data_IF_495223484171
#
_entry.id   IF_495223484171
#
_cell.length_a   1.000
_cell.length_b   1.000
_cell.length_c   1.000
_cell.angle_alpha   90.00
_cell.angle_beta   90.00
_cell.angle_gamma   90.00
#
_symmetry.space_group_name_H-M   'P 1'
#
loop_
_entity.id
_entity.type
_entity.pdbx_description
1 polymer ?
#
# COMPACT_ATOMS: atom_id res chain seq x y z
N UNK A 1 -11.03 36.92 45.59
CA UNK A 1 -12.26 37.63 45.72
C UNK A 1 -12.98 37.81 44.80
N UNK A 2 -13.69 36.68 44.97
CA UNK A 2 -14.69 36.22 43.97
C UNK A 2 -16.11 37.32 43.87
N UNK A 3 -16.46 37.60 42.35
CA UNK A 3 -17.76 38.51 42.41
C UNK A 3 -18.90 37.73 41.61
N UNK A 4 -19.70 36.82 41.90
CA UNK A 4 -20.53 36.47 40.92
C UNK A 4 -21.63 37.50 40.29
N UNK A 5 -22.16 37.09 39.19
CA UNK A 5 -23.28 37.63 38.57
C UNK A 5 -24.34 37.01 38.07
N UNK A 6 -25.21 36.52 39.08
CA UNK A 6 -26.57 35.98 38.29
C UNK A 6 -26.78 36.11 36.71
N UNK A 7 -27.79 35.94 36.22
CA UNK A 7 -29.51 35.82 36.00
C UNK A 7 -30.01 34.58 34.51
N UNK A 8 -31.07 34.12 35.28
CA UNK A 8 -32.56 34.59 34.85
C UNK A 8 -33.18 34.25 33.47
N UNK A 9 -34.13 33.03 32.99
CA UNK A 9 -35.03 31.77 34.04
C UNK A 9 -35.49 31.18 33.23
N UNK A 10 -36.03 29.93 34.21
CA UNK A 10 -37.21 29.65 33.77
C UNK A 10 -38.10 29.77 32.51
N UNK A 11 -38.80 28.92 32.12
CA UNK A 11 -40.05 28.36 32.40
C UNK A 11 -40.36 26.81 31.91
N UNK A 12 -40.87 26.12 32.53
CA UNK A 12 -41.94 24.89 32.37
C UNK A 12 -42.79 24.92 32.28
N UNK A 13 -43.47 23.88 31.12
CA UNK A 13 -44.88 23.57 31.32
C UNK A 13 -45.06 22.19 30.43
N UNK A 14 -45.56 21.20 31.46
CA UNK A 14 -45.77 20.03 30.76
C UNK A 14 -47.23 19.88 30.45
N UNK A 15 -47.10 18.97 29.54
CA UNK A 15 -48.51 18.06 28.93
C UNK A 15 -48.10 17.02 28.02
N UNK A 16 -48.29 16.19 29.31
CA UNK A 16 -48.58 14.59 28.13
C UNK A 16 -50.36 14.61 27.60
N UNK A 17 -50.35 14.20 26.87
CA UNK A 17 -51.35 13.17 26.39
C UNK A 17 -50.95 12.47 25.34
N UNK A 18 -51.62 10.84 25.74
CA UNK A 18 -51.27 9.23 25.33
C UNK A 18 -52.38 9.09 24.68
N UNK A 19 -52.32 8.51 23.57
CA UNK A 19 -53.32 7.58 22.98
C UNK A 19 -52.54 5.64 22.68
N UNK A 20 -53.28 4.76 22.84
CA UNK A 20 -52.49 3.65 22.89
C UNK A 20 -53.13 3.29 21.45
N UNK A 21 -52.41 1.80 21.04
CA UNK A 21 -53.07 0.67 20.30
C UNK A 21 -52.46 0.58 18.88
N UNK A 22 -51.31 -0.33 18.56
CA UNK A 22 -51.98 -1.47 18.28
C UNK A 22 -50.18 -2.67 18.17
N UNK A 23 -50.85 -3.61 18.95
CA UNK A 23 -49.75 -4.80 18.34
C UNK A 23 -49.62 -5.01 16.63
N UNK A 24 -48.16 -5.44 16.54
CA UNK A 24 -47.95 -6.31 15.44
C UNK A 24 -46.65 -6.74 15.69
N UNK A 25 -46.37 -7.80 16.59
CA UNK A 25 -45.47 -8.65 16.21
C UNK A 25 -45.13 -9.50 14.79
N UNK A 26 -43.95 -8.91 13.65
CA UNK A 26 -43.54 -9.34 13.15
C UNK A 26 -42.21 -10.48 13.50
N UNK A 27 -42.38 -11.66 13.66
CA UNK A 27 -41.40 -12.75 13.58
C UNK A 27 -39.91 -12.68 13.01
N UNK A 28 -39.22 -12.49 13.68
CA UNK A 28 -37.67 -12.72 13.23
C UNK A 28 -37.63 -14.22 12.60
N UNK A 29 -37.88 -14.04 10.88
CA UNK A 29 -37.21 -14.88 9.75
C UNK A 29 -35.97 -15.52 9.78
N UNK A 30 -35.01 -16.10 10.61
CA UNK A 30 -33.67 -16.32 10.67
C UNK A 30 -33.51 -17.29 9.29
N UNK A 31 -33.96 -17.25 8.13
CA UNK A 31 -33.59 -17.64 6.88
C UNK A 31 -33.34 -16.83 5.54
N UNK A 32 -32.20 -15.75 5.54
CA UNK A 32 -32.11 -15.13 4.50
C UNK A 32 -30.71 -15.01 4.54
N UNK A 33 -30.42 -16.24 4.77
CA UNK A 33 -28.52 -16.50 4.00
C UNK A 33 -28.94 -16.36 2.84
N UNK A 34 -28.75 -15.28 2.25
CA UNK A 34 -28.44 -15.06 0.70
C UNK A 34 -27.07 -14.34 0.63
N UNK A 35 -26.26 -15.06 0.23
CA UNK A 35 -24.85 -14.72 -0.61
C UNK A 35 -24.30 -13.56 0.39
N UNK A 36 -23.00 -13.86 0.31
CA UNK A 36 -21.96 -13.03 0.19
C UNK A 36 -22.25 -12.58 -1.52
N UNK A 37 -22.49 -11.45 -1.63
CA UNK A 37 -22.13 -10.52 -3.28
C UNK A 37 -20.53 -10.79 -3.55
N UNK A 38 -19.93 -11.58 -3.78
CA UNK A 38 -18.38 -10.74 -4.41
C UNK A 38 -18.86 -9.65 -4.88
N UNK A 39 -18.84 -8.29 -4.41
CA UNK A 39 -18.56 -7.03 -5.61
C UNK A 39 -17.08 -7.60 -5.98
N UNK A 40 -17.70 -8.39 -7.34
CA UNK A 40 -16.01 -7.82 -8.50
C UNK A 40 -16.25 -6.27 -8.44
N UNK A 41 -15.83 -5.26 -8.05
CA UNK A 41 -15.22 -4.10 -7.80
C UNK A 41 -14.21 -4.05 -8.66
N UNK A 42 -14.28 -4.84 -9.96
CA UNK A 42 -13.96 -4.16 -11.07
C UNK A 42 -12.79 -2.78 -10.39
N UNK A 43 -11.81 -2.65 -9.72
CA UNK A 43 -11.44 -0.97 -9.43
C UNK A 43 -10.96 -0.76 -10.85
N UNK A 44 -10.96 0.09 -11.60
CA UNK A 44 -10.90 0.80 -12.80
C UNK A 44 -9.78 1.37 -12.17
N UNK A 45 -8.33 0.91 -13.12
CA UNK A 45 -7.00 1.92 -12.74
C UNK A 45 -7.33 2.93 -13.06
N UNK A 46 -7.28 4.64 -12.24
CA UNK A 46 -6.85 5.75 -12.78
C UNK A 46 -5.92 5.78 -13.91
N UNK A 47 -6.28 6.67 -14.52
CA UNK A 47 -5.97 7.10 -16.33
C UNK A 47 -3.98 7.04 -15.86
N UNK A 48 -3.62 7.86 -14.46
CA UNK A 48 -2.09 7.50 -14.26
C UNK A 48 -1.87 6.19 -13.84
N UNK A 49 -2.24 5.03 -13.73
CA UNK A 49 -1.95 4.13 -12.79
C UNK A 49 -1.88 2.98 -14.25
N UNK A 50 -3.04 3.43 -15.11
CA UNK A 50 -3.00 2.59 -16.54
C UNK A 50 -1.31 2.83 -17.09
N UNK A 51 -1.11 4.19 -17.46
CA UNK A 51 -0.18 4.64 -18.12
C UNK A 51 1.22 4.30 -17.76
N UNK A 52 1.30 4.16 -16.06
CA UNK A 52 2.28 3.37 -15.81
C UNK A 52 2.65 2.12 -16.17
N UNK A 53 1.72 1.05 -15.65
CA UNK A 53 1.43 -0.10 -16.77
C UNK A 53 1.67 -0.25 -17.71
N UNK A 54 1.21 0.64 -18.95
CA UNK A 54 1.57 0.79 -20.11
C UNK A 54 2.53 1.19 -20.28
N UNK A 55 3.88 1.63 -19.80
CA UNK A 55 5.04 2.12 -20.10
C UNK A 55 5.36 0.08 -19.50
N UNK A 56 4.87 0.03 -18.60
CA UNK A 56 5.79 -1.07 -17.82
C UNK A 56 5.97 -2.23 -18.88
N UNK A 57 4.74 -2.62 -19.60
CA UNK A 57 3.77 -3.59 -20.57
C UNK A 57 4.61 -4.00 -21.70
N UNK A 58 5.39 -2.54 -22.19
CA UNK A 58 6.55 -2.37 -23.16
C UNK A 58 7.65 -3.27 -22.85
N UNK A 59 7.84 -3.17 -21.63
CA UNK A 59 9.27 -3.30 -20.72
C UNK A 59 9.50 -4.75 -20.86
N UNK A 60 8.20 -5.80 -20.25
CA UNK A 60 7.94 -6.62 -19.63
C UNK A 60 7.41 -7.83 -20.56
N UNK A 61 6.39 -7.76 -21.10
CA UNK A 61 6.01 -8.30 -21.82
C UNK A 61 6.01 -8.04 -23.25
N UNK A 62 6.45 -6.99 -23.75
CA UNK A 62 6.60 -6.90 -25.40
C UNK A 62 5.02 -6.52 -25.25
N UNK A 63 4.08 -6.48 -24.88
CA UNK A 63 2.44 -5.83 -25.40
C UNK A 63 2.70 -4.54 -25.24
N UNK A 64 1.91 -4.24 -26.60
CA UNK A 64 1.71 -2.63 -27.39
C UNK A 64 0.40 -2.39 -26.99
N UNK A 65 0.48 -1.55 -25.78
CA UNK A 65 -1.56 -1.23 -25.41
C UNK A 65 -1.69 0.00 -26.11
N UNK A 66 -2.91 0.08 -26.29
CA UNK A 66 -3.53 0.97 -27.53
C UNK A 66 -3.67 2.42 -26.90
N UNK A 67 -3.84 3.43 -27.49
CA UNK A 67 -3.75 4.73 -27.00
C UNK A 67 -5.20 5.13 -26.93
N UNK A 68 -5.28 4.99 -25.03
CA UNK A 68 -7.10 5.26 -24.55
C UNK A 68 -6.86 4.03 -23.73
N UNK A 69 -8.26 4.13 -22.88
CA UNK A 69 -8.23 3.03 -21.96
C UNK A 69 -7.84 1.24 -22.57
N UNK A 70 -7.24 0.85 -21.75
CA UNK A 70 -6.58 -0.31 -21.57
C UNK A 70 -6.61 -1.44 -20.36
N UNK A 71 -7.44 -2.81 -20.65
CA UNK A 71 -7.18 -3.35 -19.83
C UNK A 71 -6.15 -4.33 -19.48
N UNK A 72 -4.83 -3.99 -18.31
CA UNK A 72 -3.82 -5.04 -18.02
C UNK A 72 -3.97 -6.56 -18.44
N UNK A 73 -3.07 -7.05 -19.21
CA UNK A 73 -2.82 -8.76 -19.43
C UNK A 73 -2.70 -9.09 -17.80
N UNK A 74 -3.50 -10.55 -17.85
CA UNK A 74 -2.89 -11.61 -16.54
C UNK A 74 -1.44 -11.87 -16.83
N UNK A 75 -0.68 -11.58 -18.03
CA UNK A 75 0.72 -11.87 -18.34
C UNK A 75 1.81 -10.97 -17.64
N UNK A 76 1.07 -9.89 -17.62
CA UNK A 76 1.74 -8.31 -17.02
C UNK A 76 2.07 -8.54 -15.71
N UNK A 77 0.60 -9.08 -15.06
CA UNK A 77 0.44 -9.20 -13.36
C UNK A 77 1.59 -9.99 -12.93
N UNK A 78 1.97 -11.28 -13.67
CA UNK A 78 2.85 -12.50 -13.59
C UNK A 78 3.76 -11.92 -13.48
N UNK A 79 4.43 -10.81 -14.62
CA UNK A 79 5.81 -10.36 -14.32
C UNK A 79 5.71 -8.98 -13.67
N UNK A 80 5.23 -8.22 -13.06
CA UNK A 80 5.18 -7.57 -12.79
C UNK A 80 5.65 -7.57 -10.68
N UNK A 81 6.63 -6.69 -10.91
CA UNK A 81 7.00 -6.48 -8.99
C UNK A 81 6.94 -5.44 -8.76
N UNK A 82 7.52 -5.77 -7.52
CA UNK A 82 7.21 -4.21 -6.66
C UNK A 82 8.41 -3.38 -7.38
N UNK A 83 9.72 -3.42 -7.41
CA UNK A 83 10.49 -3.01 -7.58
C UNK A 83 10.63 -2.06 -9.62
N UNK A 84 9.94 -3.12 -10.37
CA UNK A 84 9.54 -2.64 -11.27
C UNK A 84 8.45 -1.02 -11.37
N UNK A 85 7.26 -1.18 -10.13
CA UNK A 85 6.52 -0.08 -9.74
C UNK A 85 7.33 0.71 -8.98
N UNK A 86 8.21 0.32 -8.31
CA UNK A 86 9.10 1.33 -7.66
C UNK A 86 10.17 2.32 -8.00
N UNK A 87 10.17 1.73 -9.58
CA UNK A 87 11.36 2.72 -10.34
C UNK A 87 10.76 3.19 -11.49
N UNK A 88 9.60 2.68 -11.86
CA UNK A 88 8.46 3.06 -12.71
C UNK A 88 8.42 5.16 -12.82
N UNK A 89 8.71 5.60 -13.70
CA UNK A 89 8.45 6.88 -13.86
C UNK A 89 7.29 7.51 -13.93
N UNK A 90 6.86 8.51 -12.92
CA UNK A 90 5.28 9.02 -12.59
C UNK A 90 4.59 7.91 -11.65
N UNK A 91 5.33 6.94 -10.92
CA UNK A 91 4.51 5.78 -10.38
C UNK A 91 4.76 6.28 -8.57
N UNK A 92 4.04 7.49 -8.02
CA UNK A 92 3.53 8.05 -6.98
C UNK A 92 3.66 7.04 -6.09
N UNK A 93 3.37 7.11 -4.15
CA UNK A 93 3.20 6.23 -3.73
C UNK A 93 1.32 6.11 -3.37
N UNK A 94 0.41 6.61 -3.80
CA UNK A 94 -0.99 6.80 -4.53
C UNK A 94 -0.94 5.60 -5.44
N UNK A 95 -0.37 6.44 -6.86
CA UNK A 95 -0.43 5.31 -7.69
C UNK A 95 0.24 3.90 -7.42
N UNK A 96 0.77 4.03 -6.64
CA UNK A 96 1.70 2.18 -6.48
C UNK A 96 0.60 1.80 -5.52
N UNK A 97 -0.07 2.44 -4.67
CA UNK A 97 -0.79 1.92 -3.54
C UNK A 97 -2.02 0.82 -4.44
N UNK A 98 -2.90 1.77 -5.28
CA UNK A 98 -3.66 1.51 -6.34
C UNK A 98 -3.42 0.57 -7.02
N UNK A 99 -2.33 0.20 -7.71
CA UNK A 99 -1.60 -0.59 -8.73
C UNK A 99 -2.01 -2.12 -7.68
N UNK A 100 -0.69 -1.72 -6.65
CA UNK A 100 -0.73 -3.20 -5.45
C UNK A 100 -2.64 -4.00 -5.42
N UNK A 101 -3.15 -2.76 -4.79
CA UNK A 101 -4.43 -2.93 -4.94
C UNK A 101 -5.57 -3.86 -5.64
N UNK A 102 -5.15 -3.18 -7.06
CA UNK A 102 -5.82 -3.98 -8.39
C UNK A 102 -5.18 -5.10 -8.30
N UNK A 103 -4.02 -6.05 -8.67
CA UNK A 103 -3.41 -6.95 -8.59
C UNK A 103 -3.42 -7.80 -7.54
N UNK A 104 -3.70 -7.31 -6.09
CA UNK A 104 -4.51 -8.21 -5.26
C UNK A 104 -5.84 -8.62 -5.62
N UNK A 105 -6.47 -7.69 -5.91
CA UNK A 105 -7.92 -8.23 -6.40
C UNK A 105 -7.84 -9.12 -8.05
N UNK A 106 -6.87 -9.08 -8.82
CA UNK A 106 -6.84 -10.13 -10.06
C UNK A 106 -5.99 -11.54 -9.23
N UNK A 107 -5.68 -11.52 -8.33
CA UNK A 107 -5.61 -12.62 -7.18
C UNK A 107 -3.50 -12.46 -7.18
N UNK A 108 -3.10 -11.48 -7.80
CA UNK A 108 -1.85 -11.53 -7.31
C UNK A 108 -1.34 -10.65 -6.17
N UNK A 109 -0.74 -10.82 -4.98
CA UNK A 109 -0.08 -9.99 -4.12
C UNK A 109 1.73 -9.81 -4.22
N UNK A 110 1.40 -8.71 -4.87
CA UNK A 110 3.16 -7.84 -4.72
C UNK A 110 3.71 -7.43 -3.48
N UNK A 111 4.64 -8.07 -3.20
CA UNK A 111 4.88 -7.88 -1.85
C UNK A 111 5.99 -7.03 -2.12
N UNK A 112 5.52 -5.86 -1.23
CA UNK A 112 6.87 -4.67 -1.18
C UNK A 112 7.70 -4.94 -0.74
N UNK A 113 9.23 -4.62 -1.49
CA UNK A 113 10.70 -4.93 -1.24
C UNK A 113 10.75 -3.90 -0.05
N UNK A 114 11.28 -4.65 1.18
CA UNK A 114 11.75 -3.96 2.68
C UNK A 114 11.82 -2.98 2.86
N UNK A 115 11.34 -1.93 2.11
CA UNK A 115 12.03 -0.37 2.22
C UNK A 115 11.54 0.81 1.79
N UNK A 116 10.24 0.13 1.44
CA UNK A 116 9.12 1.22 1.49
C UNK A 116 8.87 2.39 2.35
N UNK A 117 9.20 3.75 2.39
CA UNK A 117 8.51 4.71 3.33
C UNK A 117 9.78 5.15 3.92
N UNK A 118 11.13 4.04 4.39
CA UNK A 118 11.76 4.09 5.31
C UNK A 118 12.80 5.35 4.66
N UNK A 119 13.13 6.16 5.85
CA UNK A 119 14.47 7.07 5.53
C UNK A 119 15.80 6.09 5.96
N UNK A 120 16.66 6.93 4.41
CA UNK A 120 17.57 5.99 4.21
C UNK A 120 18.81 5.80 5.18
N UNK A 121 18.98 6.45 6.24
CA UNK A 121 19.35 6.39 7.36
C UNK A 121 18.69 5.25 8.43
N UNK A 122 17.91 4.85 8.25
CA UNK A 122 17.11 3.18 8.66
C UNK A 122 17.14 2.71 8.18
N UNK A 123 17.36 2.38 6.65
CA UNK A 123 17.44 1.55 5.81
C UNK A 123 18.63 0.68 5.94
N UNK A 124 19.71 1.90 6.21
CA UNK A 124 21.45 1.66 6.36
C UNK A 124 21.68 0.79 7.48
N UNK A 125 20.83 1.14 8.80
CA UNK A 125 21.19 0.69 9.86
C UNK A 125 20.06 -0.69 9.88
N UNK A 126 18.88 -1.07 9.21
CA UNK A 126 18.08 -2.06 9.03
C UNK A 126 19.51 -2.76 8.22
N UNK A 127 19.89 -3.05 6.93
CA UNK A 127 21.20 -3.62 6.34
C UNK A 127 22.07 -4.25 6.67
N UNK A 128 22.56 -3.17 7.84
CA UNK A 128 23.85 -3.69 8.39
C UNK A 128 23.51 -4.41 9.65
N UNK A 129 22.13 -4.28 10.40
CA UNK A 129 21.87 -5.51 11.10
C UNK A 129 22.04 -6.75 11.10
N UNK A 130 21.52 -6.60 9.38
CA UNK A 130 21.07 -7.72 8.99
C UNK A 130 22.39 -8.62 8.34
N UNK A 131 23.25 -7.80 8.39
CA UNK A 131 24.61 -8.52 7.63
C UNK A 131 25.29 -8.90 8.86
N UNK A 132 25.34 -8.43 10.17
CA UNK A 132 25.96 -8.62 10.73
C UNK A 132 25.59 -10.43 11.62
N UNK A 133 24.17 -10.30 11.88
CA UNK A 133 23.30 -11.58 11.30
C UNK A 133 23.17 -12.66 10.72
N UNK A 134 23.89 -12.45 9.75
CA UNK A 134 24.52 -13.53 8.53
C UNK A 134 23.26 -13.79 7.47
N UNK A 135 21.88 -12.58 7.67
CA UNK A 135 20.61 -12.95 7.66
C UNK A 135 20.36 -12.10 6.09
N UNK A 136 21.51 -11.48 5.56
CA UNK A 136 20.75 -10.61 3.96
C UNK A 136 21.21 -11.44 2.89
N UNK A 137 20.13 -11.52 1.82
CA UNK A 137 20.91 -11.77 0.62
C UNK A 137 21.20 -11.06 -0.24
N UNK A 138 21.81 -10.88 -1.51
CA UNK A 138 22.65 -10.76 -2.39
C UNK A 138 21.41 -9.42 -3.16
N UNK A 139 20.12 -10.30 -3.23
CA UNK A 139 19.05 -9.14 -3.86
C UNK A 139 18.69 -7.84 -2.96
N UNK A 140 18.69 -7.95 -1.00
CA UNK A 140 18.28 -7.05 -0.50
C UNK A 140 19.34 -5.90 -0.65
N UNK A 141 21.01 -6.57 -0.73
CA UNK A 141 21.04 -5.60 -0.84
C UNK A 141 21.64 -4.30 -1.90
N UNK A 142 21.10 -5.28 -3.67
CA UNK A 142 21.01 -4.69 -4.46
C UNK A 142 19.77 -3.83 -4.10
N UNK A 143 18.49 -4.01 -3.99
CA UNK A 143 17.40 -3.05 -3.68
C UNK A 143 17.90 -2.12 -2.85
N UNK A 144 18.73 -2.43 -1.47
CA UNK A 144 19.07 -1.07 -1.02
C UNK A 144 19.60 0.16 -1.88
N UNK A 145 20.79 -0.65 -2.66
CA UNK A 145 21.79 0.64 -3.39
C UNK A 145 20.59 1.22 -4.28
N UNK A 146 19.57 0.55 -5.39
CA UNK A 146 19.04 1.12 -6.08
C UNK A 146 17.96 2.10 -5.41
N UNK A 147 17.25 2.08 -4.10
CA UNK A 147 17.29 3.35 -3.93
C UNK A 147 17.59 4.22 -3.35
N UNK A 148 18.78 4.20 -3.20
CA UNK A 148 20.22 4.94 -2.71
C UNK A 148 20.36 5.61 -4.39
N UNK A 149 20.58 5.43 -4.81
CA UNK A 149 20.98 5.38 -6.70
C UNK A 149 19.44 6.66 -7.03
N UNK A 150 18.10 6.38 -6.76
CA UNK A 150 17.07 6.49 -6.93
C UNK A 150 17.22 8.14 -6.55
N UNK A 151 17.17 7.72 -4.95
CA UNK A 151 17.01 9.18 -4.25
C UNK A 151 18.27 10.50 -4.25
N UNK A 152 19.11 9.79 -5.50
CA UNK A 152 20.69 10.46 -6.00
C UNK A 152 21.28 10.65 -4.68
N UNK A 153 20.84 10.04 -3.46
CA UNK A 153 22.03 9.93 -2.14
C UNK A 153 23.37 8.92 -2.80
N UNK A 154 24.46 9.60 -2.98
CA UNK A 154 25.69 9.19 -2.92
C UNK A 154 26.62 8.59 -1.51
N UNK A 155 26.19 9.19 -0.24
CA UNK A 155 26.67 8.97 1.05
C UNK A 155 26.24 7.67 1.24
N UNK A 156 26.83 6.56 0.75
CA UNK A 156 26.52 4.76 1.34
C UNK A 156 27.53 5.33 2.59
N UNK A 157 26.89 4.36 3.57
CA UNK A 157 27.96 4.64 5.16
C UNK A 157 29.10 3.78 5.33
N UNK A 158 29.99 3.71 5.52
CA UNK A 158 30.99 3.34 5.89
C UNK A 158 30.87 1.87 6.47
N UNK A 159 30.05 1.96 7.55
CA UNK A 159 30.09 0.53 7.84
C UNK A 159 29.27 -0.29 7.02
N UNK A 160 28.19 -0.04 6.30
CA UNK A 160 27.94 -0.92 5.08
C UNK A 160 28.90 -1.32 4.10
N UNK A 161 29.75 -0.41 3.73
CA UNK A 161 30.97 -0.82 2.75
C UNK A 161 31.73 -1.89 3.43
N UNK A 162 31.96 -1.51 4.86
CA UNK A 162 33.42 -3.00 5.95
C UNK A 162 32.18 -4.07 5.33
N UNK A 163 30.84 -4.24 5.77
CA UNK A 163 30.13 -5.51 5.95
C UNK A 163 29.85 -5.77 4.57
N UNK A 164 30.10 -4.78 3.61
CA UNK A 164 30.40 -5.58 1.99
C UNK A 164 31.16 -6.29 1.55
N UNK A 165 32.70 -5.74 2.02
CA UNK A 165 33.58 -6.29 2.02
C UNK A 165 33.99 -7.81 2.88
N UNK A 166 33.50 -7.90 3.85
CA UNK A 166 33.38 -8.96 4.73
C UNK A 166 32.32 -10.29 3.56
N UNK A 167 31.43 -9.56 3.39
CA UNK A 167 30.48 -10.72 2.62
C UNK A 167 31.32 -11.37 1.36
N UNK A 168 31.73 -10.28 0.45
CA UNK A 168 32.78 -10.69 -0.42
C UNK A 168 33.61 -11.37 -0.57
N UNK A 169 34.59 -11.13 0.85
CA UNK A 169 35.75 -12.09 1.20
C UNK A 169 35.79 -13.60 1.94
N UNK A 170 34.12 -13.68 2.58
CA UNK A 170 33.98 -14.56 3.07
C UNK A 170 33.44 -15.67 2.09
N UNK A 171 32.75 -15.07 0.66
CA UNK A 171 32.43 -15.60 -0.21
C UNK A 171 33.00 -16.39 -1.33
N UNK A 172 34.58 -15.95 -0.65
CA UNK A 172 35.69 -16.15 -1.62
C UNK A 172 36.48 -17.21 -1.21
N UNK A 173 36.12 -18.01 -0.03
CA UNK A 173 36.76 -19.41 0.82
C UNK A 173 36.08 -20.35 0.51
#
# INVERSE_FOLDING_TARGET
MDRARANIAKHSVDRYDGDGRAMSARLHDPRSATACSPQDQDIQLSVRAENVLKILSTDLTGENPPRGRWTPSDLLIRRLTYRHLATARNCGPQTLAEILRWAQLKGRTIKPSFRAGKSLTIMWNDIIAKMSSGGVSKAEVAAALEVSTRRRNTRIPIEFQKALLELFNSSNE
#
